data_IF_797989892682
#
_entry.id   IF_797989892682
#
_cell.length_a   1.000
_cell.length_b   1.000
_cell.length_c   1.000
_cell.angle_alpha   90.00
_cell.angle_beta   90.00
_cell.angle_gamma   90.00
#
_symmetry.space_group_name_H-M   'P 1'
#
loop_
_entity.id
_entity.type
_entity.pdbx_description
1 polymer ?
#
# COMPACT_ATOMS: atom_id res chain seq x y z
N UNK A 1 -67.22 -7.31 -24.68
CA UNK A 1 -66.78 -7.06 -23.67
C UNK A 1 -65.81 -7.56 -22.61
N UNK A 2 -65.13 -6.60 -21.93
CA UNK A 2 -64.20 -7.14 -21.33
C UNK A 2 -62.54 -6.29 -21.38
N UNK A 3 -62.34 -5.16 -20.62
CA UNK A 3 -61.24 -4.37 -21.17
C UNK A 3 -60.10 -5.22 -19.91
N UNK A 4 -58.92 -5.64 -20.44
CA UNK A 4 -58.21 -6.15 -19.32
C UNK A 4 -56.88 -5.05 -19.45
N UNK A 5 -57.03 -4.58 -18.41
CA UNK A 5 -56.09 -3.41 -18.24
C UNK A 5 -54.92 -4.62 -17.40
N UNK A 6 -53.66 -4.34 -18.28
CA UNK A 6 -52.21 -4.48 -18.10
C UNK A 6 -51.86 -3.12 -17.49
N UNK A 7 -51.41 -3.09 -15.74
CA UNK A 7 -50.94 -2.25 -14.96
C UNK A 7 -49.50 -2.29 -15.58
N UNK A 8 -48.78 -1.50 -16.28
CA UNK A 8 -47.44 -0.93 -16.39
C UNK A 8 -47.21 -0.56 -15.12
N UNK A 9 -46.73 -0.75 -14.36
CA UNK A 9 -46.25 -0.38 -12.48
C UNK A 9 -45.07 -0.98 -12.74
N UNK A 10 -43.63 -1.03 -13.64
CA UNK A 10 -42.45 -1.71 -13.47
C UNK A 10 -41.42 -1.19 -14.12
N UNK A 11 -41.28 0.27 -14.54
CA UNK A 11 -40.12 0.82 -15.04
C UNK A 11 -40.07 2.52 -14.58
N UNK A 12 -39.85 2.47 -13.17
CA UNK A 12 -39.34 3.88 -13.26
C UNK A 12 -39.00 3.79 -11.25
N UNK A 13 -37.77 3.05 -11.16
CA UNK A 13 -36.70 3.65 -9.98
C UNK A 13 -35.33 3.76 -11.01
N UNK A 14 -35.36 4.44 -11.31
CA UNK A 14 -33.33 5.44 -10.85
C UNK A 14 -33.16 5.09 -9.36
N UNK A 15 -32.30 4.02 -8.92
CA UNK A 15 -31.80 4.29 -7.61
C UNK A 15 -31.29 5.27 -7.54
N UNK A 16 -31.62 6.09 -7.03
CA UNK A 16 -31.34 7.59 -6.26
C UNK A 16 -29.63 7.08 -5.77
N UNK A 17 -29.08 6.94 -6.31
CA UNK A 17 -27.33 7.91 -5.30
C UNK A 17 -27.28 9.13 -4.27
N UNK A 18 -27.84 8.46 -3.40
CA UNK A 18 -28.11 9.31 -1.99
C UNK A 18 -26.59 9.41 -1.72
N UNK A 19 -26.00 10.76 -2.27
CA UNK A 19 -25.00 11.66 -1.69
C UNK A 19 -25.80 11.94 -0.14
N UNK A 20 -24.79 11.10 0.89
CA UNK A 20 -24.81 11.59 2.48
C UNK A 20 -25.67 10.21 3.29
N UNK A 21 -24.79 8.81 3.24
CA UNK A 21 -24.37 8.71 4.41
C UNK A 21 -23.00 8.12 4.69
N UNK A 22 -22.23 9.14 5.03
CA UNK A 22 -20.92 9.13 6.03
C UNK A 22 -21.31 8.31 7.39
N UNK A 23 -21.30 7.01 7.40
CA UNK A 23 -21.19 6.72 8.91
C UNK A 23 -21.92 5.07 9.22
N UNK A 24 -21.70 4.34 8.35
CA UNK A 24 -22.37 2.97 8.88
C UNK A 24 -21.09 1.69 8.39
N UNK A 25 -19.92 2.25 8.38
CA UNK A 25 -19.20 1.09 8.25
C UNK A 25 -18.13 0.96 8.93
N UNK A 26 -18.36 -0.03 9.69
CA UNK A 26 -17.11 -0.61 10.41
C UNK A 26 -15.64 -1.08 10.24
N UNK A 27 -16.14 -1.21 8.99
CA UNK A 27 -14.85 -1.67 7.66
C UNK A 27 -14.46 -1.13 6.20
N UNK A 28 -13.49 -0.68 6.11
CA UNK A 28 -12.95 -0.57 4.71
C UNK A 28 -12.31 -1.10 3.75
N UNK A 29 -12.91 -1.37 2.74
CA UNK A 29 -11.96 -1.97 2.00
C UNK A 29 -10.88 -1.16 1.14
N UNK A 30 -9.38 -1.41 1.38
CA UNK A 30 -8.38 -0.81 0.90
C UNK A 30 -7.78 -1.18 -0.15
N UNK A 31 -7.25 -0.46 -1.35
CA UNK A 31 -6.47 -0.98 -2.10
C UNK A 31 -5.24 -0.30 -1.76
N UNK A 32 -3.74 -1.18 -1.95
CA UNK A 32 -2.39 -1.05 -1.53
C UNK A 32 -1.99 -0.81 -2.57
N UNK A 33 -1.09 -0.39 -2.79
CA UNK A 33 0.02 0.40 -4.10
C UNK A 33 1.40 -0.95 -3.92
N UNK A 34 0.23 -2.26 -4.85
CA UNK A 34 0.97 -3.52 -4.62
C UNK A 34 0.49 -4.81 -5.58
N UNK A 35 1.26 -5.15 -6.34
CA UNK A 35 0.66 -6.04 -6.84
C UNK A 35 0.03 -7.24 -5.88
N UNK A 36 -1.28 -7.39 -5.47
CA UNK A 36 -1.59 -8.01 -4.64
C UNK A 36 -3.09 -8.78 -5.63
N UNK A 37 -3.27 -10.17 -5.21
CA UNK A 37 -4.63 -10.64 -6.23
C UNK A 37 -5.72 -10.09 -5.61
N UNK A 38 -6.09 -9.71 -4.75
CA UNK A 38 -7.36 -8.82 -4.00
C UNK A 38 -7.19 -7.48 -2.86
N UNK A 39 -8.03 -6.68 -3.14
CA UNK A 39 -8.10 -5.84 -2.23
C UNK A 39 -8.57 -6.10 -0.96
N UNK A 40 -8.08 -5.76 0.41
CA UNK A 40 -8.05 -6.29 1.87
C UNK A 40 -9.00 -5.34 2.38
N UNK A 41 -9.68 -6.13 3.73
CA UNK A 41 -10.75 -5.44 4.60
C UNK A 41 -9.51 -4.91 5.46
N UNK A 42 -9.89 -3.74 6.95
CA UNK A 42 -9.34 -3.25 7.45
C UNK A 42 -10.75 -2.82 8.35
N UNK A 43 -11.16 -3.12 10.06
CA UNK A 43 -11.49 -2.44 10.79
C UNK A 43 -11.58 -0.68 11.20
N UNK A 44 -12.09 0.35 10.87
CA UNK A 44 -12.52 1.58 10.91
C UNK A 44 -12.52 1.95 12.55
N UNK A 45 -11.57 2.24 13.22
CA UNK A 45 -11.64 2.68 14.67
C UNK A 45 -12.90 3.77 14.62
N UNK A 46 -13.48 3.86 16.11
CA UNK A 46 -14.83 4.55 16.27
C UNK A 46 -14.32 5.98 15.89
N UNK A 47 -13.06 6.40 16.70
CA UNK A 47 -12.48 7.53 16.54
C UNK A 47 -12.14 8.13 15.02
N UNK A 48 -11.79 7.38 14.02
CA UNK A 48 -11.54 7.72 12.52
C UNK A 48 -12.77 7.43 11.77
N UNK A 49 -14.21 7.12 11.99
CA UNK A 49 -14.87 6.60 11.17
C UNK A 49 -15.83 8.00 10.44
N UNK A 50 -15.72 9.49 11.04
CA UNK A 50 -15.96 10.22 10.62
C UNK A 50 -15.21 10.77 9.48
N UNK A 51 -13.65 10.65 9.63
CA UNK A 51 -12.27 10.87 8.72
C UNK A 51 -12.17 9.56 7.71
N UNK A 52 -12.45 9.10 7.86
CA UNK A 52 -12.38 7.69 6.43
C UNK A 52 -13.68 7.73 5.51
N UNK A 53 -13.37 8.34 4.40
CA UNK A 53 -14.13 8.45 3.45
C UNK A 53 -13.40 7.62 1.97
N UNK A 54 -14.06 7.51 1.10
CA UNK A 54 -14.24 6.78 -0.29
C UNK A 54 -13.01 7.69 -0.44
N UNK A 55 -12.04 7.01 -1.21
CA UNK A 55 -11.25 7.93 -2.31
C UNK A 55 -9.82 8.70 -1.11
N UNK A 56 -9.92 8.61 -0.25
CA UNK A 56 -8.95 9.16 1.24
C UNK A 56 -7.75 8.36 1.14
N UNK A 57 -6.50 8.65 1.68
CA UNK A 57 -5.23 7.99 1.91
C UNK A 57 -5.75 7.31 3.30
N UNK A 58 -4.94 6.04 3.84
CA UNK A 58 -5.33 6.18 5.06
C UNK A 58 -3.76 5.14 5.07
N UNK A 59 -3.18 5.24 6.61
CA UNK A 59 -2.06 4.34 6.92
C UNK A 59 -2.86 2.92 7.65
N UNK A 60 -2.17 1.86 7.27
CA UNK A 60 -2.41 0.72 6.94
C UNK A 60 -1.37 -0.30 7.38
N UNK A 61 -1.63 -1.55 8.35
CA UNK A 61 -0.40 -2.60 8.83
C UNK A 61 -0.64 -3.84 7.18
N UNK A 62 0.23 -4.43 6.31
CA UNK A 62 0.20 -5.20 5.74
C UNK A 62 0.96 -6.04 6.33
N UNK A 63 0.81 -7.57 6.36
CA UNK A 63 1.58 -8.50 7.14
C UNK A 63 1.85 -8.21 8.94
N UNK A 64 2.93 -8.50 9.55
CA UNK A 64 3.61 -8.42 10.29
C UNK A 64 3.96 -6.99 10.56
N UNK A 65 4.75 -6.07 10.18
CA UNK A 65 4.88 -4.77 10.24
C UNK A 65 5.50 -3.44 9.33
N UNK A 66 4.96 -3.83 7.67
CA UNK A 66 4.92 -3.45 6.81
C UNK A 66 3.56 -2.40 6.88
N UNK A 67 3.99 -1.05 7.03
CA UNK A 67 3.04 -0.07 7.34
C UNK A 67 3.06 0.52 5.44
N UNK A 68 1.61 1.15 5.08
CA UNK A 68 1.69 1.12 3.69
C UNK A 68 0.28 2.80 3.86
N UNK A 69 0.65 3.86 2.79
CA UNK A 69 -0.37 4.63 2.55
C UNK A 69 -1.73 3.83 1.35
N UNK A 70 -2.48 3.52 2.11
CA UNK A 70 -3.45 2.67 1.25
C UNK A 70 -4.35 3.75 0.52
N UNK A 71 -5.73 3.25 0.03
CA UNK A 71 -6.35 4.38 -0.43
C UNK A 71 -8.04 3.60 0.02
N UNK A 72 -8.51 4.07 0.15
CA UNK A 72 -10.18 3.79 0.51
C UNK A 72 -11.16 3.28 -0.46
N UNK A 73 -11.02 2.37 -0.91
CA UNK A 73 -12.21 2.33 -1.85
C UNK A 73 -13.60 2.10 -1.77
N UNK A 74 -14.23 1.53 -0.35
CA UNK A 74 -15.16 1.61 -0.14
C UNK A 74 -15.76 1.23 1.05
N UNK A 75 -16.59 1.60 1.76
CA UNK A 75 -16.56 1.31 3.28
C UNK A 75 -18.10 0.17 3.23
N UNK A 76 -18.30 -0.42 4.07
CA UNK A 76 -18.98 -1.50 4.66
C UNK A 76 -19.11 -1.91 5.71
N UNK A 77 -20.41 -2.61 6.29
CA UNK A 77 -20.79 -3.05 7.91
C UNK A 77 -20.36 -4.41 7.86
N UNK A 78 -20.23 -4.92 6.42
CA UNK A 78 -19.94 -6.48 7.07
C UNK A 78 -18.75 -6.89 7.12
N UNK A 79 -18.50 -7.73 8.49
CA UNK A 79 -17.21 -8.17 8.95
C UNK A 79 -17.16 -9.38 8.11
N UNK A 80 -15.62 -9.68 7.78
CA UNK A 80 -15.18 -10.71 7.30
C UNK A 80 -14.85 -12.30 8.18
N UNK A 81 -15.59 -13.06 7.70
CA UNK A 81 -16.27 -14.38 8.05
C UNK A 81 -14.51 -15.17 8.18
N UNK A 82 -13.64 -14.98 8.33
CA UNK A 82 -12.28 -15.93 7.61
C UNK A 82 -11.10 -15.59 8.40
N UNK A 83 -10.88 -14.00 8.49
CA UNK A 83 -9.76 -13.90 9.12
C UNK A 83 -10.12 -12.74 10.15
N UNK A 84 -9.57 -12.03 11.19
CA UNK A 84 -9.01 -10.73 11.80
C UNK A 84 -8.81 -9.23 11.31
N UNK A 85 -9.58 -8.95 11.24
CA UNK A 85 -9.17 -7.50 10.33
C UNK A 85 -8.36 -6.82 11.46
N UNK A 86 -7.25 -5.82 10.69
CA UNK A 86 -6.32 -5.03 11.50
C UNK A 86 -7.31 -3.67 11.35
N UNK A 87 -6.41 -2.96 12.46
CA UNK A 87 -7.65 -1.76 12.51
C UNK A 87 -6.63 -0.76 10.91
N UNK A 88 -7.07 0.02 10.82
CA UNK A 88 -6.94 1.56 10.39
C UNK A 88 -5.92 2.27 11.49
N UNK A 89 -4.84 2.35 11.14
CA UNK A 89 -4.05 3.04 11.86
C UNK A 89 -4.25 5.15 11.94
N UNK A 90 -3.84 5.27 10.86
CA UNK A 90 -4.45 6.71 10.72
C UNK A 90 -4.93 7.27 9.42
N UNK A 91 -5.70 8.44 9.37
CA UNK A 91 -6.14 8.86 7.89
C UNK A 91 -5.00 10.04 7.64
N UNK A 92 -4.96 9.78 6.28
CA UNK A 92 -3.63 10.47 5.76
C UNK A 92 -4.26 12.10 5.06
N UNK A 93 -5.62 12.05 4.93
CA UNK A 93 -5.68 12.85 3.67
C UNK A 93 -7.83 13.45 4.38
N UNK A 94 -7.63 14.75 4.55
CA UNK A 94 -8.91 15.44 5.48
C UNK A 94 -10.09 15.03 4.21
N UNK A 95 -9.68 15.70 3.12
CA UNK A 95 -10.27 15.47 1.57
C UNK A 95 -10.50 13.95 0.46
N UNK A 96 -10.73 13.62 -0.17
CA UNK A 96 -10.38 12.61 -1.26
C UNK A 96 -9.60 13.21 -2.22
N UNK A 97 -8.45 11.86 -2.59
CA UNK A 97 -7.40 12.72 -3.26
C UNK A 97 -8.02 11.98 -4.66
N UNK A 98 -8.27 10.92 -4.53
CA UNK A 98 -8.85 10.32 -5.97
C UNK A 98 -10.64 10.10 -5.73
N UNK A 99 -11.04 10.27 -7.02
CA UNK A 99 -12.89 10.59 -6.60
C UNK A 99 -13.39 9.05 -7.35
N UNK A 100 -14.29 8.85 -7.00
CA UNK A 100 -15.64 7.71 -7.54
C UNK A 100 -14.87 7.72 -8.58
N UNK A 101 -15.28 8.21 -10.31
CA UNK A 101 -14.79 8.29 -11.35
C UNK A 101 -13.42 7.35 -11.58
N UNK A 102 -12.52 8.02 -11.08
CA UNK A 102 -11.57 7.22 -11.21
C UNK A 102 -10.89 5.65 -10.63
N UNK A 103 -11.82 5.45 -9.39
CA UNK A 103 -11.79 3.95 -8.64
C UNK A 103 -12.28 3.11 -9.53
N UNK A 104 -13.61 3.63 -10.13
CA UNK A 104 -14.27 2.79 -11.49
C UNK A 104 -13.16 2.49 -12.40
N UNK A 105 -12.89 3.45 -12.86
CA UNK A 105 -11.73 3.42 -14.34
C UNK A 105 -10.71 2.79 -13.74
N UNK A 106 -9.55 2.52 -12.13
CA UNK A 106 -9.10 1.68 -12.06
C UNK A 106 -9.51 0.58 -12.09
N UNK A 107 -10.57 0.10 -11.57
CA UNK A 107 -11.67 -0.90 -11.58
C UNK A 107 -11.66 -1.61 -12.83
N UNK A 108 -11.64 -1.05 -14.23
CA UNK A 108 -11.87 -1.15 -15.61
C UNK A 108 -10.47 -1.62 -15.89
N UNK A 109 -8.86 -0.93 -15.30
CA UNK A 109 -8.33 -0.47 -15.92
C UNK A 109 -7.69 -2.31 -15.42
N UNK A 110 -7.58 -2.58 -13.94
CA UNK A 110 -7.60 -3.85 -13.54
C UNK A 110 -7.99 -5.10 -14.49
N UNK A 111 -9.02 -4.83 -14.57
CA UNK A 111 -10.19 -6.36 -15.39
C UNK A 111 -9.46 -6.04 -16.48
N UNK A 112 -9.72 -5.08 -17.28
CA UNK A 112 -8.96 -5.35 -18.86
C UNK A 112 -7.81 -5.84 -19.29
N UNK A 113 -6.84 -5.30 -18.46
CA UNK A 113 -5.64 -5.35 -18.39
C UNK A 113 -5.11 -7.09 -17.49
N UNK A 114 -6.02 -7.32 -16.61
CA UNK A 114 -5.35 -8.58 -15.97
C UNK A 114 -4.56 -8.38 -14.91
N UNK A 115 -4.38 -7.26 -14.34
CA UNK A 115 -3.53 -6.52 -13.19
C UNK A 115 -4.20 -6.46 -12.12
N UNK A 116 -3.79 -6.46 -10.69
CA UNK A 116 -4.07 -5.73 -9.67
C UNK A 116 -4.38 -4.34 -9.74
N UNK A 117 -5.53 -3.77 -8.93
CA UNK A 117 -5.90 -2.23 -8.68
C UNK A 117 -4.88 -2.05 -7.64
N UNK A 118 -4.22 -2.29 -6.78
CA UNK A 118 -2.84 -1.78 -6.48
C UNK A 118 -2.00 -1.71 -7.55
N UNK A 119 -1.55 -2.43 -8.51
CA UNK A 119 -0.55 -1.96 -9.60
C UNK A 119 -1.27 -0.86 -10.61
N UNK A 120 -2.16 -0.56 -10.64
CA UNK A 120 -3.17 0.49 -11.23
C UNK A 120 -2.63 1.62 -10.14
N UNK A 121 -3.34 1.74 -9.04
CA UNK A 121 -2.69 3.05 -7.81
C UNK A 121 -1.28 3.54 -8.40
N UNK A 122 -0.50 2.14 -8.03
CA UNK A 122 0.83 2.26 -8.02
C UNK A 122 1.74 3.09 -9.44
N UNK A 123 0.98 2.73 -10.00
CA UNK A 123 1.25 3.98 -11.43
C UNK A 123 0.45 5.15 -11.54
N UNK A 124 -1.23 5.32 -11.10
CA UNK A 124 -1.52 6.27 -11.51
C UNK A 124 -1.12 7.61 -10.82
N UNK A 125 -0.87 7.03 -9.12
CA UNK A 125 -0.63 8.07 -8.09
C UNK A 125 0.75 8.15 -8.09
N UNK A 126 1.55 9.49 -7.73
CA UNK A 126 2.51 9.77 -7.75
C UNK A 126 3.21 9.25 -6.45
N UNK A 127 4.59 9.20 -6.38
CA UNK A 127 5.68 8.77 -5.50
C UNK A 127 5.07 8.63 -4.10
N UNK A 128 4.85 10.49 -4.03
CA UNK A 128 4.60 10.72 -2.31
C UNK A 128 3.41 10.64 -1.90
N UNK A 129 2.58 9.64 -2.44
CA UNK A 129 1.12 9.65 -2.29
C UNK A 129 1.00 7.87 -2.52
N UNK A 130 2.12 7.35 -1.95
CA UNK A 130 2.35 6.10 -1.86
C UNK A 130 3.16 5.36 -1.10
N UNK A 131 3.21 6.35 -0.08
CA UNK A 131 4.54 6.19 1.02
C UNK A 131 4.24 5.00 1.74
N UNK A 132 5.40 4.48 1.85
CA UNK A 132 5.18 2.76 2.81
C UNK A 132 6.64 2.91 3.82
N UNK A 133 6.87 2.02 4.72
CA UNK A 133 7.52 2.10 6.41
C UNK A 133 9.15 1.99 5.29
N UNK A 134 9.93 0.79 3.69
CA UNK A 134 10.53 1.09 3.13
C UNK A 134 10.96 2.63 2.34
N UNK A 135 9.95 3.64 1.90
CA UNK A 135 10.08 4.82 1.54
C UNK A 135 11.69 5.49 1.95
N UNK A 136 12.37 5.92 1.22
CA UNK A 136 13.49 6.96 1.37
C UNK A 136 13.26 8.29 0.82
N UNK A 137 12.76 9.25 2.08
CA UNK A 137 13.46 10.30 1.86
C UNK A 137 14.87 10.88 1.34
N UNK A 138 14.90 11.78 0.40
CA UNK A 138 16.25 12.13 0.15
C UNK A 138 16.37 14.03 0.14
N UNK A 139 17.65 14.46 0.82
CA UNK A 139 17.38 15.95 1.18
C UNK A 139 17.55 15.93 -0.47
N UNK A 140 17.27 17.43 -0.71
CA UNK A 140 17.26 18.39 -1.68
C UNK A 140 18.93 19.08 -1.61
N UNK A 141 19.49 19.21 -2.19
CA UNK A 141 20.28 19.93 -2.27
C UNK A 141 20.05 21.35 -2.41
N UNK A 142 19.79 21.61 -3.41
CA UNK A 142 18.96 22.96 -4.06
C UNK A 142 18.23 23.80 -2.89
N UNK A 143 17.62 22.89 -1.42
CA UNK A 143 16.89 24.01 -0.95
C UNK A 143 17.80 24.71 -0.24
N UNK A 144 19.33 24.11 0.17
CA UNK A 144 20.08 25.02 1.56
C UNK A 144 19.74 24.70 2.42
N UNK A 145 20.87 25.15 3.57
CA UNK A 145 20.74 25.54 4.87
C UNK A 145 19.39 26.16 5.66
N UNK A 146 19.25 26.68 4.90
CA UNK A 146 18.00 27.57 5.48
C UNK A 146 16.76 27.25 5.90
N UNK A 147 16.69 26.61 7.24
CA UNK A 147 15.43 26.23 8.22
C UNK A 147 14.33 27.11 8.36
N UNK A 148 14.51 28.50 8.34
CA UNK A 148 13.76 29.08 9.12
C UNK A 148 12.11 29.19 8.76
N UNK A 149 12.09 28.58 7.76
CA UNK A 149 10.36 28.41 7.06
C UNK A 149 10.04 27.27 7.88
N UNK A 150 10.54 26.37 8.75
CA UNK A 150 9.68 25.11 9.13
C UNK A 150 9.54 25.51 10.56
N UNK A 151 8.73 24.16 10.71
CA UNK A 151 8.11 24.26 12.13
C UNK A 151 9.38 23.39 12.90
N UNK A 152 8.88 23.11 14.36
CA UNK A 152 9.74 22.38 15.21
C UNK A 152 9.86 20.83 14.65
N UNK A 153 9.22 20.28 14.07
CA UNK A 153 8.96 18.83 13.51
C UNK A 153 9.71 18.41 12.40
N UNK A 154 9.52 19.64 11.74
CA UNK A 154 10.17 19.96 9.99
C UNK A 154 11.64 20.01 10.47
N UNK A 155 11.95 20.97 10.98
CA UNK A 155 13.34 21.18 11.43
C UNK A 155 14.06 19.97 11.66
N UNK A 156 13.63 19.43 12.91
CA UNK A 156 14.27 18.08 13.73
C UNK A 156 14.54 16.86 12.01
N UNK A 157 13.70 16.66 11.26
CA UNK A 157 14.12 16.03 10.06
C UNK A 157 14.98 16.14 9.03
N UNK A 158 14.47 18.22 8.99
CA UNK A 158 15.70 18.75 7.80
C UNK A 158 16.64 18.38 7.95
N UNK A 159 17.10 18.85 10.01
CA UNK A 159 18.94 18.97 10.16
C UNK A 159 18.98 17.19 9.69
N UNK A 160 18.18 16.19 10.06
CA UNK A 160 18.70 15.22 9.91
C UNK A 160 18.93 14.61 8.82
N UNK A 161 18.00 14.65 7.75
CA UNK A 161 18.26 14.92 6.24
C UNK A 161 19.26 15.64 5.50
N UNK A 162 19.76 16.88 5.98
CA UNK A 162 20.93 17.66 6.26
C UNK A 162 22.24 16.94 6.11
N UNK A 163 22.15 16.11 7.35
CA UNK A 163 23.26 15.15 7.76
C UNK A 163 23.51 14.02 7.05
N UNK A 164 22.72 13.09 7.15
CA UNK A 164 22.63 12.16 6.32
C UNK A 164 22.08 11.78 5.02
N UNK A 165 21.75 12.65 4.49
CA UNK A 165 21.54 13.08 2.51
C UNK A 165 20.04 12.06 2.64
N UNK A 166 20.23 10.96 3.40
CA UNK A 166 19.10 9.79 3.37
C UNK A 166 18.20 9.19 4.22
N UNK A 167 16.35 9.61 4.65
CA UNK A 167 15.69 9.19 5.68
C UNK A 167 14.83 8.22 5.45
N UNK A 168 14.96 6.99 6.14
CA UNK A 168 13.51 6.11 5.53
C UNK A 168 12.40 6.49 6.70
N UNK A 169 11.17 6.21 6.14
CA UNK A 169 9.97 6.22 7.02
C UNK A 169 10.59 6.38 8.76
N UNK A 170 10.84 4.51 8.64
CA UNK A 170 11.15 4.33 9.89
C UNK A 170 11.94 5.28 10.93
N UNK A 171 13.06 5.58 10.50
CA UNK A 171 14.14 6.88 11.14
C UNK A 171 13.04 7.79 11.50
N UNK A 172 12.72 8.26 10.91
CA UNK A 172 11.88 9.55 10.83
C UNK A 172 10.42 9.41 12.06
N UNK A 173 9.98 8.40 12.25
CA UNK A 173 9.45 7.85 13.26
C UNK A 173 9.89 7.80 14.89
N UNK A 174 11.25 7.39 14.74
CA UNK A 174 12.20 7.25 15.80
C UNK A 174 12.38 8.77 15.87
N UNK A 175 12.58 9.48 14.90
CA UNK A 175 13.40 10.94 14.93
C UNK A 175 12.30 11.73 16.22
N UNK A 176 11.28 11.81 15.72
CA UNK A 176 9.84 12.20 15.90
C UNK A 176 9.45 11.78 17.21
N UNK A 177 9.63 10.44 17.82
CA UNK A 177 8.76 9.36 19.14
C UNK A 177 7.56 9.75 18.55
N UNK A 178 6.72 9.48 17.16
CA UNK A 178 5.53 9.78 16.80
C UNK A 178 5.35 8.53 15.42
N UNK A 179 3.86 8.36 15.60
CA UNK A 179 3.39 7.21 14.30
C UNK A 179 2.66 8.30 13.30
N UNK A 180 2.83 9.52 13.54
CA UNK A 180 2.09 10.45 12.76
C UNK A 180 2.54 11.32 11.97
N UNK A 181 3.67 10.59 11.07
CA UNK A 181 4.75 11.39 10.16
C UNK A 181 4.33 12.00 9.26
N UNK A 182 3.40 11.05 8.48
CA UNK A 182 3.26 11.14 6.70
C UNK A 182 2.51 12.94 6.61
N UNK A 183 2.30 13.62 8.00
CA UNK A 183 1.57 15.05 7.75
C UNK A 183 3.38 15.75 7.24
N UNK A 184 4.33 15.57 8.59
CA UNK A 184 5.35 16.49 8.31
C UNK A 184 5.78 16.38 7.35
N UNK A 185 6.01 14.65 6.85
CA UNK A 185 6.74 14.54 5.45
C UNK A 185 6.39 15.29 4.29
N UNK A 186 5.03 15.17 3.93
CA UNK A 186 3.77 16.00 2.93
C UNK A 186 4.38 17.11 3.07
N UNK A 187 4.66 18.11 4.47
CA UNK A 187 4.97 19.46 4.25
C UNK A 187 6.11 19.18 3.83
N UNK A 188 7.16 18.99 4.41
CA UNK A 188 8.63 18.88 3.86
C UNK A 188 8.43 18.91 2.30
N UNK A 189 8.19 17.52 1.68
CA UNK A 189 8.10 17.62 0.49
C UNK A 189 7.72 19.10 -1.08
N UNK A 190 6.22 19.32 -0.41
CA UNK A 190 5.30 20.63 -0.53
C UNK A 190 6.43 21.60 0.09
N UNK A 191 7.37 22.25 0.68
CA UNK A 191 8.21 22.79 0.50
C UNK A 191 9.87 22.56 0.35
N UNK A 192 9.81 21.21 -0.55
CA UNK A 192 11.07 20.81 -1.61
C UNK A 192 12.16 20.92 -0.66
N UNK A 193 12.59 20.52 0.64
CA UNK A 193 13.14 20.06 1.59
C UNK A 193 13.72 18.71 1.14
N UNK A 194 12.94 18.01 0.44
CA UNK A 194 13.41 16.51 0.07
C UNK A 194 12.28 16.31 -0.83
N UNK A 195 12.96 14.98 -1.65
CA UNK A 195 12.06 14.07 -2.42
C UNK A 195 11.77 12.52 -1.93
N UNK A 196 11.11 12.13 -2.46
CA UNK A 196 11.07 10.14 -2.40
C UNK A 196 11.52 10.04 -3.36
N UNK A 197 12.53 9.44 -3.09
CA UNK A 197 13.14 8.21 -3.66
C UNK A 197 12.30 6.89 -4.02
N UNK A 198 11.87 6.48 -5.23
CA UNK A 198 11.24 4.97 -5.61
C UNK A 198 12.54 4.28 -6.07
N UNK A 199 13.35 3.97 -4.95
CA UNK A 199 14.43 2.41 -5.05
C UNK A 199 13.27 1.66 -5.98
N UNK A 200 13.70 1.74 -7.56
CA UNK A 200 13.33 0.44 -8.27
C UNK A 200 14.49 -0.82 -7.66
N UNK A 201 13.91 -1.03 -6.66
CA UNK A 201 14.45 -2.55 -6.16
C UNK A 201 13.83 -3.86 -7.25
N UNK A 202 15.13 -3.54 -8.18
CA UNK A 202 15.23 -5.24 -8.98
C UNK A 202 15.33 -5.73 -8.00
N UNK A 203 14.27 -6.43 -7.69
CA UNK A 203 14.11 -7.68 -6.78
C UNK A 203 14.17 -8.88 -7.32
N UNK A 204 14.78 -8.99 -8.62
CA UNK A 204 15.32 -9.86 -9.05
C UNK A 204 16.45 -10.61 -8.49
N UNK A 205 16.08 -11.03 -7.77
CA UNK A 205 17.46 -12.45 -6.91
C UNK A 205 16.87 -13.45 -8.39
N UNK A 206 18.38 -13.54 -8.70
CA UNK A 206 18.47 -14.80 -9.66
C UNK A 206 17.99 -16.04 -9.04
N UNK A 207 16.90 -16.82 -9.54
CA UNK A 207 16.60 -18.46 -8.60
C UNK A 207 18.08 -19.66 -8.98
N UNK A 208 18.79 -19.13 -7.90
CA UNK A 208 20.07 -20.24 -7.99
C UNK A 208 19.75 -21.58 -8.13
N UNK A 209 19.34 -22.37 -9.24
CA UNK A 209 19.29 -23.70 -9.75
C UNK A 209 20.18 -24.37 -8.85
N UNK A 210 20.55 -25.74 -7.74
CA UNK A 210 21.61 -26.45 -7.20
C UNK A 210 21.62 -27.49 -7.95
N UNK A 211 22.60 -27.64 -8.78
CA UNK A 211 22.86 -28.90 -9.33
C UNK A 211 24.21 -29.89 -8.67
N UNK A 212 23.69 -31.12 -8.52
CA UNK A 212 24.37 -32.10 -8.00
C UNK A 212 25.07 -32.48 -9.24
N UNK A 213 26.58 -32.49 -9.00
CA UNK A 213 27.05 -33.02 -10.08
C UNK A 213 28.05 -34.31 -9.53
N UNK A 214 28.28 -35.64 -10.34
CA UNK A 214 28.34 -36.51 -9.57
C UNK A 214 30.67 -36.29 -9.59
N UNK A 215 31.42 -36.26 -8.94
CA UNK A 215 32.83 -35.59 -8.85
C UNK A 215 33.14 -36.31 -9.68
N UNK A 216 33.63 -36.04 -10.95
CA UNK A 216 34.24 -36.90 -11.94
C UNK A 216 35.91 -38.00 -11.63
N UNK A 217 36.11 -38.09 -10.15
CA UNK A 217 36.70 -39.30 -9.69
C UNK A 217 35.85 -40.76 -9.91
N UNK A 218 34.40 -40.22 -9.35
CA UNK A 218 33.45 -41.31 -9.70
C UNK A 218 32.25 -41.68 -10.96
N UNK A 219 32.92 -40.88 -11.93
CA UNK A 219 32.82 -41.01 -13.15
C UNK A 219 32.67 -42.64 -14.15
N UNK A 220 33.26 -43.67 -13.47
CA UNK A 220 33.33 -44.94 -13.61
C UNK A 220 32.64 -45.62 -12.32
N UNK A 221 31.82 -46.64 -13.71
CA UNK A 221 31.03 -47.64 -12.64
C UNK A 221 31.37 -48.51 -11.57
N UNK A 222 32.36 -48.95 -11.59
CA UNK A 222 33.46 -49.65 -10.76
C UNK A 222 33.74 -48.78 -9.66
N UNK A 223 34.28 -47.89 -9.67
CA UNK A 223 34.24 -46.63 -8.52
C UNK A 223 33.25 -46.14 -7.74
N UNK A 224 32.24 -46.22 -8.47
CA UNK A 224 30.97 -45.64 -7.89
C UNK A 224 30.21 -46.73 -7.14
N UNK A 225 30.07 -47.83 -7.91
CA UNK A 225 29.76 -49.29 -6.67
C UNK A 225 30.62 -49.40 -5.66
N UNK A 226 32.10 -49.36 -5.65
CA UNK A 226 32.87 -49.25 -4.60
C UNK A 226 32.40 -48.30 -3.58
N UNK A 227 31.93 -46.75 -3.79
CA UNK A 227 31.79 -46.14 -2.93
C UNK A 227 30.53 -46.10 -2.30
N UNK A 228 29.69 -46.79 -2.89
CA UNK A 228 27.89 -46.98 -2.58
C UNK A 228 27.89 -48.22 -1.68
N UNK A 229 28.64 -49.11 -1.55
CA UNK A 229 28.67 -50.50 -1.06
C UNK A 229 29.64 -50.29 -0.34
N UNK A 230 30.58 -49.44 0.20
CA UNK A 230 31.16 -48.81 1.16
C UNK A 230 30.86 -47.83 2.27
N UNK A 231 29.24 -47.66 1.73
CA UNK A 231 28.48 -46.31 2.94
C UNK A 231 28.07 -47.07 3.49
N UNK A 232 28.15 -46.92 4.79
CA UNK A 232 27.55 -47.08 5.78
C UNK A 232 26.93 -46.14 6.18
N UNK A 233 25.39 -46.22 6.28
CA UNK A 233 24.93 -45.49 6.58
C UNK A 233 24.62 -44.57 8.41
N UNK A 234 25.05 -43.45 8.75
CA UNK A 234 24.96 -43.12 9.71
C UNK A 234 24.09 -42.87 10.20
#
# INVERSE_FOLDING_TARGET
MSKDNFNNEALNNPAGLSSGQAGAGGYAEIIIPAALPKNYTWSVPVHLRELVKPGCRVEVNLGKSKKYAGLVKRLHAERPEFFETKDILNVLDAEPVVFEEQLKLWEWIASYYMCSEGEVMAAALPAHFKLSSETILVYNEEYGDDFSALDHDEYIVGEALLLKKELNLSEVQQLLDSSHVYPVINRLINKKVCYVWEALKQTYVPKKETFVLLNPEYDNEDKLSDLLNNWTRA
#
